data_IF_875013254583
#
_entry.id   IF_875013254583
#
_cell.length_a   1.000
_cell.length_b   1.000
_cell.length_c   1.000
_cell.angle_alpha   90.00
_cell.angle_beta   90.00
_cell.angle_gamma   90.00
#
_symmetry.space_group_name_H-M   'P 1'
#
loop_
_entity.id
_entity.type
_entity.pdbx_description
1 polymer ?
#
# COMPACT_ATOMS: atom_id res chain seq x y z
N UNK A 1 -20.83 -3.70 -7.42
CA UNK A 1 -20.85 -2.45 -8.28
C UNK A 1 -19.01 -2.17 -8.10
N UNK A 2 -19.15 -0.83 -9.09
CA UNK A 2 -17.97 0.03 -9.22
C UNK A 2 -17.49 0.49 -7.89
N UNK A 3 -18.33 1.06 -7.14
CA UNK A 3 -18.11 1.49 -5.97
C UNK A 3 -17.60 0.47 -5.00
N UNK A 4 -17.92 -1.14 -4.92
CA UNK A 4 -17.78 -1.73 -4.08
C UNK A 4 -16.24 -1.79 -4.20
N UNK A 5 -15.85 -1.73 -5.61
CA UNK A 5 -14.53 -1.75 -5.98
C UNK A 5 -13.54 -0.79 -5.48
N UNK A 6 -14.30 0.35 -5.74
CA UNK A 6 -13.15 1.56 -5.27
C UNK A 6 -13.04 1.42 -4.02
N UNK A 7 -14.31 1.13 -3.15
CA UNK A 7 -13.97 0.76 -1.57
C UNK A 7 -12.78 0.11 -1.20
N UNK A 8 -12.69 -0.98 -2.08
CA UNK A 8 -11.64 -1.86 -1.61
C UNK A 8 -10.23 -1.39 -1.89
N UNK A 9 -10.12 -1.12 -2.86
CA UNK A 9 -8.93 -0.19 -3.08
C UNK A 9 -8.47 0.52 -2.41
N UNK A 10 -9.27 1.81 -2.21
CA UNK A 10 -9.11 3.05 -0.72
C UNK A 10 -8.32 2.03 0.31
N UNK A 11 -9.25 0.94 1.19
CA UNK A 11 -9.02 0.27 2.22
C UNK A 11 -7.43 -0.42 2.27
N UNK A 12 -7.59 -1.01 1.10
CA UNK A 12 -6.04 -1.96 0.89
C UNK A 12 -4.93 -0.74 0.76
N UNK A 13 -5.00 0.37 0.09
CA UNK A 13 -4.06 1.45 -0.31
C UNK A 13 -3.87 1.89 1.38
N UNK A 14 -4.78 2.24 1.87
CA UNK A 14 -4.85 2.97 3.20
C UNK A 14 -3.87 1.90 4.49
N UNK A 15 -4.10 0.46 4.28
CA UNK A 15 -3.56 -0.10 4.89
C UNK A 15 -2.15 -0.21 4.92
N UNK A 16 -1.68 -0.24 3.40
CA UNK A 16 -0.57 -0.01 3.03
C UNK A 16 0.47 0.88 3.24
N UNK A 17 0.08 1.89 3.12
CA UNK A 17 0.36 3.55 4.20
C UNK A 17 0.68 3.27 5.47
N UNK A 18 -0.40 3.06 6.22
CA UNK A 18 -0.54 3.04 7.62
C UNK A 18 0.39 1.88 8.02
N UNK A 19 0.63 0.66 7.52
CA UNK A 19 1.90 -0.33 7.73
C UNK A 19 2.84 0.63 7.65
N UNK A 20 3.70 1.34 6.48
CA UNK A 20 4.67 1.97 6.52
C UNK A 20 6.09 0.92 5.86
N UNK A 21 5.11 -0.39 5.70
CA UNK A 21 6.05 -1.26 5.33
C UNK A 21 6.74 -0.97 3.84
N UNK A 22 5.89 -1.33 3.05
CA UNK A 22 5.97 -1.63 1.16
C UNK A 22 5.57 0.14 1.10
N UNK A 23 6.14 0.83 1.35
CA UNK A 23 6.06 2.37 0.67
C UNK A 23 7.51 3.23 0.26
N UNK A 24 7.37 3.98 -0.38
CA UNK A 24 8.29 4.52 -1.23
C UNK A 24 8.96 5.37 -0.47
N UNK A 25 10.31 6.31 -1.20
CA UNK A 25 10.93 7.00 0.36
C UNK A 25 10.55 8.07 0.70
N UNK A 26 9.47 8.66 -0.05
CA UNK A 26 8.35 10.00 0.45
C UNK A 26 7.45 10.20 1.46
N UNK A 27 6.74 8.29 1.43
CA UNK A 27 6.06 7.95 2.33
C UNK A 27 6.78 7.90 3.71
N UNK A 28 7.54 7.27 3.57
CA UNK A 28 8.95 6.97 4.67
C UNK A 28 8.54 8.41 5.35
N UNK A 29 8.31 7.66 7.23
CA UNK A 29 8.67 8.77 8.30
C UNK A 29 10.34 8.79 8.33
N UNK A 30 11.20 8.38 8.09
CA UNK A 30 12.58 8.86 7.74
C UNK A 30 12.95 8.35 6.13
N UNK A 31 13.27 9.84 5.31
CA UNK A 31 13.44 9.20 3.80
C UNK A 31 14.75 8.69 3.90
N UNK A 32 16.03 8.30 4.67
CA UNK A 32 16.60 7.89 4.52
C UNK A 32 16.87 6.40 4.94
N UNK A 33 15.49 6.06 5.71
CA UNK A 33 14.92 4.60 5.68
C UNK A 33 15.21 3.49 4.67
N UNK A 34 17.11 2.81 4.73
CA UNK A 34 16.93 1.77 4.13
C UNK A 34 15.72 0.81 3.22
N UNK A 35 14.73 0.82 3.85
CA UNK A 35 13.39 0.11 3.77
C UNK A 35 12.61 0.57 3.17
N UNK A 36 12.90 1.69 2.31
CA UNK A 36 11.99 2.02 1.39
C UNK A 36 11.69 1.39 -0.18
N UNK A 37 10.48 0.98 -0.32
CA UNK A 37 10.71 0.24 -1.48
C UNK A 37 10.23 1.04 -2.90
N UNK A 38 10.39 0.28 -4.09
CA UNK A 38 10.23 1.05 -5.54
C UNK A 38 8.59 0.99 -5.74
N UNK A 39 8.07 1.24 -6.59
CA UNK A 39 6.70 1.73 -7.25
C UNK A 39 6.04 0.43 -7.40
N UNK A 40 6.73 -0.09 -7.97
CA UNK A 40 6.15 -1.83 -8.33
C UNK A 40 5.83 -2.32 -6.65
N UNK A 41 7.09 -2.55 -6.13
CA UNK A 41 6.58 -2.89 -4.64
C UNK A 41 5.88 -3.25 -3.95
N UNK A 42 5.31 -1.53 -3.98
CA UNK A 42 4.07 -0.89 -3.01
C UNK A 42 2.85 -0.94 -4.08
N UNK A 43 2.85 -1.33 -5.28
CA UNK A 43 1.09 -2.05 -6.34
C UNK A 43 1.46 -3.27 -5.74
N UNK A 44 2.29 -4.09 -5.82
CA UNK A 44 2.68 -5.32 -5.19
C UNK A 44 1.85 -5.69 -3.85
N UNK A 45 2.02 -5.31 -3.00
CA UNK A 45 1.54 -5.12 -1.49
C UNK A 45 0.20 -4.57 -1.44
N UNK A 46 -0.65 -3.74 -2.42
CA UNK A 46 -1.99 -3.20 -2.64
C UNK A 46 -2.26 -3.96 -3.35
N UNK A 47 -2.03 -5.17 -4.13
CA UNK A 47 -2.44 -6.44 -4.99
C UNK A 47 -2.61 -7.03 -4.11
N UNK A 48 -1.72 -7.71 -2.87
CA UNK A 48 -1.75 -8.59 -1.88
C UNK A 48 -2.80 -8.14 -0.78
N UNK A 49 -2.93 -7.00 -0.53
CA UNK A 49 -4.10 -6.27 0.77
C UNK A 49 -5.70 -7.03 -0.05
N UNK A 50 -5.56 -6.51 -1.34
CA UNK A 50 -6.68 -6.97 -2.06
C UNK A 50 -7.24 -7.99 -2.29
N UNK A 51 -6.42 -9.17 -2.11
CA UNK A 51 -6.65 -10.67 -2.08
C UNK A 51 -6.94 -11.48 -0.94
N UNK A 52 -6.42 -10.44 0.43
CA UNK A 52 -6.49 -10.78 1.84
C UNK A 52 -8.37 -10.66 1.88
N UNK A 53 -8.89 -11.68 2.47
CA UNK A 53 -10.12 -11.85 2.93
C UNK A 53 -10.36 -10.57 4.21
N UNK A 54 -11.43 -9.60 3.83
CA UNK A 54 -11.76 -8.60 5.45
C UNK A 54 -12.24 -9.49 6.32
#
# INVERSE_FOLDING_TARGET
GEEAAADRLEQALSTVIWEGKSVTYDLKADRNDPTAVGTSEMADAIIEKLKQPS
#
